data_IF_827158167545
#
_entry.id   IF_827158167545
#
_cell.length_a   1.000
_cell.length_b   1.000
_cell.length_c   1.000
_cell.angle_alpha   90.00
_cell.angle_beta   90.00
_cell.angle_gamma   90.00
#
_symmetry.space_group_name_H-M   'P 1'
#
loop_
_entity.id
_entity.type
_entity.pdbx_description
1 polymer ?
#
# COMPACT_ATOMS: atom_id res chain seq x y z
N UNK A 1 5.26 -4.75 -8.41
CA UNK A 1 6.30 -4.01 -9.02
C UNK A 1 7.44 -2.81 -7.58
N UNK A 2 8.13 -3.49 -8.16
CA UNK A 2 9.14 -2.52 -7.20
C UNK A 2 9.38 -0.92 -7.91
N UNK A 3 9.45 0.39 -8.04
CA UNK A 3 10.45 1.10 -8.51
C UNK A 3 10.69 1.89 -8.04
N UNK A 4 12.06 2.79 -8.41
CA UNK A 4 12.51 3.93 -8.10
C UNK A 4 11.76 5.02 -9.53
N UNK A 5 11.51 6.20 -8.01
CA UNK A 5 11.22 7.06 -9.11
C UNK A 5 10.33 7.55 -9.18
N UNK A 6 8.91 7.44 -9.17
CA UNK A 6 7.88 8.62 -9.55
C UNK A 6 8.07 9.78 -9.03
N UNK A 7 8.59 11.11 -9.42
CA UNK A 7 8.26 12.41 -8.43
C UNK A 7 7.31 12.72 -8.48
N UNK A 8 6.81 12.46 -6.90
CA UNK A 8 5.36 12.80 -6.50
C UNK A 8 6.15 13.29 -4.84
N UNK A 9 4.95 14.24 -4.80
CA UNK A 9 5.23 14.80 -2.92
C UNK A 9 4.86 13.56 -2.37
N UNK A 10 6.27 13.18 -1.41
CA UNK A 10 5.66 12.46 -0.48
C UNK A 10 4.58 12.69 0.53
N UNK A 11 3.47 11.68 0.28
CA UNK A 11 2.52 12.26 0.93
C UNK A 11 2.55 12.57 2.52
N UNK A 12 2.13 13.85 3.25
CA UNK A 12 2.24 14.14 4.21
C UNK A 12 1.05 13.52 5.21
N UNK A 13 0.41 12.47 4.54
CA UNK A 13 -0.45 11.72 5.34
C UNK A 13 -0.25 10.23 5.25
N UNK A 14 -0.43 9.72 6.07
CA UNK A 14 0.52 8.27 6.42
C UNK A 14 0.05 7.40 7.47
N UNK A 15 0.73 7.18 7.88
CA UNK A 15 0.85 5.80 9.27
C UNK A 15 1.97 6.15 9.30
N UNK A 16 3.05 5.99 11.05
CA UNK A 16 3.44 5.66 11.77
C UNK A 16 3.45 4.32 12.29
N UNK A 17 4.50 3.16 12.27
CA UNK A 17 3.99 1.78 12.56
C UNK A 17 5.26 1.41 13.49
N UNK A 18 5.32 1.08 14.32
CA UNK A 18 6.68 0.24 15.31
C UNK A 18 6.74 -0.89 14.79
N UNK A 19 8.64 -1.38 14.34
CA UNK A 19 8.76 -2.49 13.99
C UNK A 19 7.53 -3.98 14.02
N UNK A 20 7.45 -4.02 15.48
CA UNK A 20 6.62 -5.21 15.58
C UNK A 20 5.11 -5.38 15.71
N UNK A 21 4.88 -3.98 15.09
CA UNK A 21 3.51 -3.70 14.75
C UNK A 21 2.85 -4.15 13.05
N UNK A 22 4.15 -3.98 12.21
CA UNK A 22 3.89 -3.87 11.03
C UNK A 22 3.33 -5.07 9.82
N UNK A 23 3.14 -6.42 11.31
CA UNK A 23 2.17 -7.50 10.60
C UNK A 23 1.10 -6.79 10.58
N UNK A 24 0.38 -6.55 11.85
CA UNK A 24 -0.73 -6.45 12.04
C UNK A 24 -1.48 -5.04 11.72
N UNK A 25 -0.63 -3.99 11.05
CA UNK A 25 -1.14 -2.66 11.11
C UNK A 25 -1.26 -3.22 9.45
N UNK A 26 -0.35 -4.22 8.25
CA UNK A 26 -0.48 -4.38 7.05
C UNK A 26 -1.64 -5.37 7.07
N UNK A 27 -1.80 -6.53 7.70
CA UNK A 27 -2.95 -7.29 8.02
C UNK A 27 -4.47 -6.14 7.58
N UNK A 28 -4.61 -5.56 8.61
CA UNK A 28 -5.74 -4.76 8.64
C UNK A 28 -6.15 -3.73 8.19
N UNK A 29 -4.61 -2.80 7.18
CA UNK A 29 -4.91 -1.85 6.81
C UNK A 29 -5.67 -2.04 4.57
N UNK A 30 -4.52 -3.25 4.53
CA UNK A 30 -4.47 -3.98 3.35
C UNK A 30 -6.31 -4.65 2.92
N UNK A 31 -6.93 -4.99 4.46
CA UNK A 31 -8.25 -5.77 4.09
C UNK A 31 -9.58 -4.43 3.94
N UNK A 32 -8.84 -2.90 4.65
CA UNK A 32 -9.48 -1.84 4.48
C UNK A 32 -9.37 -1.16 2.80
N UNK A 33 -8.16 -1.79 2.50
CA UNK A 33 -7.63 -1.31 1.12
C UNK A 33 -8.65 -2.43 0.36
N UNK A 34 -9.07 -3.19 0.70
CA UNK A 34 -10.17 -4.47 -0.10
C UNK A 34 -9.16 -5.84 -0.67
N UNK A 35 -8.04 -5.90 -0.12
CA UNK A 35 -7.51 -7.20 -0.65
C UNK A 35 -7.94 -8.13 0.30
N UNK A 36 -8.10 -9.46 -0.24
CA UNK A 36 -8.81 -10.60 -0.33
C UNK A 36 -7.19 -10.95 1.10
N UNK A 37 -8.21 -12.40 1.86
CA UNK A 37 -6.93 -13.17 2.29
C UNK A 37 -5.76 -13.44 1.80
N UNK A 38 -5.90 -14.46 0.58
CA UNK A 38 -4.95 -14.45 -0.28
C UNK A 38 -3.92 -13.59 -0.86
N UNK A 39 -4.88 -12.40 -1.22
CA UNK A 39 -3.80 -10.92 -2.11
C UNK A 39 -3.07 -10.29 -0.54
N UNK A 40 -3.34 -10.50 0.15
CA UNK A 40 -3.34 -9.79 1.88
C UNK A 40 -1.86 -10.59 2.71
N UNK A 41 -2.12 -11.99 2.40
CA UNK A 41 -0.85 -12.77 2.53
C UNK A 41 0.07 -13.06 1.19
N UNK A 42 -0.41 -12.81 0.40
CA UNK A 42 1.08 -12.66 -0.60
C UNK A 42 1.68 -11.61 -0.50
N UNK A 43 1.20 -10.11 -0.02
CA UNK A 43 1.57 -8.90 0.30
C UNK A 43 2.73 -8.61 0.78
N UNK A 44 2.16 -9.51 2.03
CA UNK A 44 2.36 -9.34 3.45
C UNK A 44 4.16 -10.36 3.60
N UNK A 45 3.93 -11.24 2.65
CA UNK A 45 5.29 -12.56 2.85
C UNK A 45 5.97 -11.39 2.03
N UNK A 46 5.84 -10.81 0.95
CA UNK A 46 6.61 -10.05 0.28
C UNK A 46 7.40 -9.12 1.04
N UNK A 47 6.54 -8.26 1.57
CA UNK A 47 6.87 -7.07 1.97
C UNK A 47 7.60 -6.49 3.55
N UNK A 48 6.69 -7.46 4.59
CA UNK A 48 6.82 -7.27 5.94
C UNK A 48 8.52 -7.77 6.50
N UNK A 49 9.16 -8.86 5.65
CA UNK A 49 10.77 -8.93 6.00
C UNK A 49 11.63 -7.93 5.84
N UNK A 50 11.16 -7.03 4.75
CA UNK A 50 11.46 -5.90 3.71
C UNK A 50 11.45 -4.69 5.26
N UNK A 51 10.66 -4.87 5.95
CA UNK A 51 10.16 -3.91 6.93
C UNK A 51 10.76 -4.44 8.66
N UNK A 52 11.96 -4.62 8.41
CA UNK A 52 12.81 -5.16 10.10
C UNK A 52 14.02 -4.72 10.82
N UNK A 53 14.70 -3.96 9.48
CA UNK A 53 15.76 -3.22 9.75
C UNK A 53 15.82 -1.99 10.16
N UNK A 54 14.80 -1.52 10.62
CA UNK A 54 14.06 -0.14 11.66
C UNK A 54 13.30 -0.32 12.58
N UNK A 55 13.64 0.69 13.76
CA UNK A 55 12.46 0.51 15.18
C UNK A 55 10.77 1.07 14.50
N UNK A 56 11.12 1.95 13.41
CA UNK A 56 9.74 2.35 13.22
C UNK A 56 9.41 2.75 11.84
N UNK A 57 8.51 2.40 11.08
CA UNK A 57 8.43 2.57 9.54
C UNK A 57 7.51 3.80 9.60
N UNK A 58 7.20 4.55 9.13
CA UNK A 58 6.45 5.50 8.05
C UNK A 58 5.84 4.85 6.73
N UNK A 59 4.42 4.90 6.60
CA UNK A 59 3.59 4.28 5.88
C UNK A 59 2.68 5.02 4.82
N UNK A 60 2.53 4.75 3.38
CA UNK A 60 1.66 5.70 2.92
C UNK A 60 0.91 4.79 1.61
N UNK A 61 -0.33 4.94 1.58
CA UNK A 61 -0.56 4.58 -0.07
C UNK A 61 -0.94 5.24 -1.09
N UNK A 62 -0.26 5.41 -2.13
CA UNK A 62 0.15 6.31 -3.57
C UNK A 62 -2.04 6.38 -3.71
N UNK A 63 -2.16 7.55 -4.03
CA UNK A 63 -3.58 7.85 -4.23
C UNK A 63 -4.35 7.71 -5.88
N UNK A 64 -5.08 6.41 -5.93
CA UNK A 64 -5.41 5.82 -6.73
C UNK A 64 -5.48 6.39 -8.50
N UNK A 65 -6.14 7.46 -8.12
CA UNK A 65 -6.00 8.78 -9.13
C UNK A 65 -4.78 9.04 -10.20
N UNK A 66 -3.91 9.22 -9.05
CA UNK A 66 -2.46 9.92 -9.29
C UNK A 66 -1.58 8.29 -9.44
N UNK A 67 -2.20 7.26 -9.15
CA UNK A 67 -1.20 5.96 -10.03
C UNK A 67 -2.03 5.63 -11.35
N UNK A 68 -3.03 5.96 -11.49
CA UNK A 68 -3.75 5.67 -12.88
C UNK A 68 -3.12 6.27 -13.83
N UNK A 69 -3.15 8.03 -13.48
CA UNK A 69 -2.56 8.93 -14.72
C UNK A 69 -0.93 8.54 -14.85
N UNK A 70 0.12 8.02 -13.85
CA UNK A 70 1.16 7.77 -14.07
C UNK A 70 1.43 6.24 -14.56
N UNK A 71 0.81 5.22 -14.27
CA UNK A 71 0.97 3.76 -14.74
C UNK A 71 -0.50 3.42 -15.26
N UNK A 72 -1.41 3.61 -16.61
CA UNK A 72 -2.06 3.45 -16.65
C UNK A 72 -2.24 1.58 -16.92
N UNK A 73 -3.42 0.79 -17.04
CA UNK A 73 -3.54 -0.37 -16.53
C UNK A 73 -4.97 -0.65 -17.54
N UNK A 74 -4.27 -1.64 -18.84
CA UNK A 74 -5.33 -2.39 -19.71
C UNK A 74 -5.67 -3.40 -19.63
N UNK A 75 -6.67 -3.88 -19.05
CA UNK A 75 -6.90 -5.47 -18.89
C UNK A 75 -8.27 -5.98 -19.61
N UNK A 76 -7.76 -6.99 -20.34
CA UNK A 76 -9.06 -8.20 -21.32
C UNK A 76 -9.04 -9.61 -20.64
N UNK A 77 -10.24 -9.89 -20.56
CA UNK A 77 -11.21 -8.98 -20.96
C UNK A 77 -11.72 -8.28 -19.59
N UNK A 78 -12.29 -6.41 -19.75
CA UNK A 78 -12.25 -5.88 -19.29
C UNK A 78 -13.17 -5.97 -17.91
N UNK A 79 -12.33 -6.26 -16.33
CA UNK A 79 -12.92 -6.18 -14.91
C UNK A 79 -13.81 -5.14 -14.98
N UNK A 80 -14.82 -5.62 -13.75
CA UNK A 80 -15.86 -4.86 -13.07
C UNK A 80 -15.57 -4.31 -12.22
N UNK A 81 -14.18 -4.38 -11.37
CA UNK A 81 -13.42 -3.62 -10.43
C UNK A 81 -12.10 -3.92 -10.80
N UNK A 82 -11.34 -2.91 -10.35
CA UNK A 82 -9.87 -3.08 -10.46
C UNK A 82 -9.73 -2.16 -9.19
N UNK A 83 -8.76 -3.01 -7.70
CA UNK A 83 -8.36 -2.27 -7.13
C UNK A 83 -6.50 -2.38 -7.17
N UNK A 84 -5.89 -1.15 -6.72
CA UNK A 84 -4.87 -1.16 -7.06
C UNK A 84 -4.12 -0.38 -5.67
N UNK A 85 -3.25 -1.17 -5.12
CA UNK A 85 -2.75 -1.03 -3.71
C UNK A 85 -0.99 -0.49 -3.75
N UNK A 86 0.08 0.37 -3.75
CA UNK A 86 1.04 1.24 -4.23
C UNK A 86 1.27 1.42 -2.66
N UNK A 87 1.90 0.11 -2.10
CA UNK A 87 2.47 1.30 -0.59
C UNK A 87 4.21 1.66 -0.69
N UNK A 88 4.08 2.88 0.03
CA UNK A 88 5.39 3.57 0.03
C UNK A 88 5.65 3.92 1.68
N UNK A 89 6.78 3.51 1.97
CA UNK A 89 7.30 3.18 3.12
C UNK A 89 9.14 3.84 3.46
N UNK A 90 8.95 4.50 4.04
CA UNK A 90 10.47 4.62 4.53
C UNK A 90 10.50 4.42 6.14
N UNK A 91 11.87 3.77 6.42
CA UNK A 91 12.28 3.69 7.88
C UNK A 91 12.38 5.06 8.85
N UNK A 92 12.16 4.80 9.98
CA UNK A 92 12.39 5.91 11.18
C UNK A 92 13.09 5.68 12.36
N UNK A 93 14.03 6.23 13.30
CA UNK A 93 14.93 5.77 14.11
C UNK A 93 13.80 5.75 14.88
N UNK A 94 13.08 7.18 14.87
CA UNK A 94 11.86 7.52 16.24
C UNK A 94 10.79 7.77 15.77
N UNK A 95 8.70 7.34 16.14
CA UNK A 95 7.74 7.86 15.92
C UNK A 95 7.85 9.24 15.56
N UNK A 96 7.37 9.47 14.73
CA UNK A 96 7.08 10.72 14.44
C UNK A 96 5.52 11.38 14.00
N UNK A 97 4.44 12.58 14.37
CA UNK A 97 3.38 13.10 13.87
C UNK A 97 2.74 13.28 12.64
N UNK A 98 2.48 12.41 12.33
CA UNK A 98 1.52 12.91 10.51
C UNK A 98 0.19 13.03 10.56
N UNK A 99 -0.23 13.66 9.34
CA UNK A 99 -1.55 13.54 9.55
C UNK A 99 -2.40 12.32 9.14
N UNK A 100 -2.93 11.86 9.67
CA UNK A 100 -3.76 10.14 9.45
C UNK A 100 -4.61 10.18 8.07
N UNK A 101 -3.79 9.08 7.14
CA UNK A 101 -4.16 8.97 5.86
C UNK A 101 -5.85 8.64 5.97
N UNK A 102 -6.75 8.85 5.03
CA UNK A 102 -7.83 8.39 4.99
C UNK A 102 -8.08 7.54 4.25
N UNK A 103 -9.11 5.87 4.90
CA UNK A 103 -9.00 4.73 3.81
C UNK A 103 -10.09 4.66 3.64
N UNK A 104 -11.12 4.62 2.04
CA UNK A 104 -12.24 4.43 1.62
C UNK A 104 -11.97 2.79 0.91
N UNK A 105 -13.00 1.39 1.87
CA UNK A 105 -13.03 -0.03 1.29
C UNK A 105 -13.85 0.38 0.11
N UNK A 106 -12.75 -0.41 -1.00
CA UNK A 106 -13.81 -0.43 -2.50
C UNK A 106 -14.80 -1.33 -2.27
N UNK A 107 -15.46 -1.59 -2.56
CA UNK A 107 -16.42 -2.74 -2.79
C UNK A 107 -16.05 -3.70 -4.09
N UNK A 108 -15.79 -5.05 -3.56
CA UNK A 108 -15.76 -5.54 -4.28
C UNK A 108 -17.06 -6.01 -5.55
N UNK A 109 -17.41 -6.11 -6.74
CA UNK A 109 -17.89 -6.69 -7.83
C UNK A 109 -18.00 -7.31 -8.67
N UNK A 110 -18.30 -8.25 -9.23
CA UNK A 110 -18.16 -9.25 -10.61
C UNK A 110 -16.66 -9.18 -10.35
N UNK A 111 -16.31 -9.68 -11.45
CA UNK A 111 -14.48 -9.67 -12.13
C UNK A 111 -13.74 -8.78 -11.39
N UNK A 112 -12.92 -8.99 -10.53
CA UNK A 112 -11.96 -8.24 -9.98
C UNK A 112 -10.67 -8.59 -9.91
N UNK A 113 -10.24 -7.57 -10.72
CA UNK A 113 -8.80 -7.43 -10.63
C UNK A 113 -7.96 -6.84 -9.64
N UNK A 114 -6.88 -7.38 -8.82
CA UNK A 114 -6.22 -6.60 -8.09
C UNK A 114 -4.43 -6.77 -8.36
N UNK A 115 -4.46 -5.21 -8.39
CA UNK A 115 -2.28 -5.35 -8.47
C UNK A 115 -1.89 -4.77 -7.19
N UNK A 116 -0.92 -4.76 -6.88
CA UNK A 116 -0.35 -4.50 -5.70
C UNK A 116 1.24 -4.32 -5.91
N UNK A 117 1.49 -3.10 -5.14
CA UNK A 117 3.29 -3.28 -5.46
C UNK A 117 3.42 -2.54 -3.79
N UNK A 118 4.85 -2.05 -4.21
CA UNK A 118 5.22 -0.75 -3.35
C UNK A 118 6.77 -0.39 -3.21
N UNK A 119 7.42 0.60 -2.97
CA UNK A 119 8.69 1.37 -3.11
C UNK A 119 9.31 1.65 -1.60
N UNK A 120 10.39 1.41 -1.60
CA UNK A 120 11.29 2.06 -0.61
C UNK A 120 12.17 3.38 -0.59
N UNK A 121 11.98 4.06 0.23
CA UNK A 121 12.47 5.28 0.53
C UNK A 121 13.71 5.44 1.50
#
# INVERSE_FOLDING_TARGET
WEGNGVNYEIPKEGFVVSKAGVLDFLGGTLERLGLNKKERADFIEFWHPRMQEAPYYFVTFVNQEVFDSLAPLTVSPRPDKVIRVFMDYQPLDHPVDVKPMEIVTPQRTGFTVVEWGGALH
#
